data_IF_629901190400
#
_entry.id   IF_629901190400
#
_cell.length_a   1.000
_cell.length_b   1.000
_cell.length_c   1.000
_cell.angle_alpha   90.00
_cell.angle_beta   90.00
_cell.angle_gamma   90.00
#
_symmetry.space_group_name_H-M   'P 1'
#
loop_
_entity.id
_entity.type
_entity.pdbx_description
1 polymer ?
#
# COMPACT_ATOMS: atom_id res chain seq x y z
N UNK A 1 -35.71 -13.25 3.40
CA UNK A 1 -35.56 -12.33 2.18
C UNK A 1 -35.59 -13.04 1.27
N UNK A 2 -36.11 -12.31 0.29
CA UNK A 2 -35.73 -13.10 -1.70
C UNK A 2 -34.22 -12.94 -2.05
N UNK A 3 -33.24 -13.59 -2.05
CA UNK A 3 -32.63 -13.37 -3.03
C UNK A 3 -32.45 -11.98 -4.05
N UNK A 4 -31.91 -10.67 -3.85
CA UNK A 4 -31.55 -9.88 -5.42
C UNK A 4 -30.84 -10.97 -6.07
N UNK A 5 -31.33 -11.33 -7.15
CA UNK A 5 -30.64 -11.60 -8.15
C UNK A 5 -30.35 -10.63 -9.15
N UNK A 6 -29.26 -10.45 -9.19
CA UNK A 6 -28.69 -9.54 -10.07
C UNK A 6 -28.12 -10.07 -11.34
N UNK A 7 -28.74 -9.51 -12.40
CA UNK A 7 -28.41 -9.58 -13.75
C UNK A 7 -27.33 -8.83 -14.01
N UNK A 8 -26.03 -9.04 -13.81
CA UNK A 8 -24.85 -8.82 -14.10
C UNK A 8 -23.95 -9.27 -14.52
N UNK A 9 -22.81 -8.88 -15.21
CA UNK A 9 -21.63 -10.15 -15.23
C UNK A 9 -20.66 -9.42 -15.39
N UNK A 10 -19.46 -10.09 -14.43
CA UNK A 10 -18.03 -9.86 -14.12
C UNK A 10 -17.28 -9.51 -15.70
N UNK A 11 -16.62 -8.80 -15.94
CA UNK A 11 -15.68 -8.74 -16.90
C UNK A 11 -14.20 -8.06 -16.71
N UNK A 12 -13.46 -8.29 -17.23
CA UNK A 12 -12.05 -7.46 -17.46
C UNK A 12 -12.53 -5.42 -17.69
N UNK A 13 -12.41 -4.70 -17.53
CA UNK A 13 -12.45 -3.65 -17.27
C UNK A 13 -11.34 -2.85 -18.50
N UNK A 14 -11.66 -3.14 -19.74
CA UNK A 14 -10.19 -2.86 -21.01
C UNK A 14 -11.44 -1.83 -22.03
N UNK A 15 -10.39 -1.23 -22.65
CA UNK A 15 -10.69 0.14 -23.83
C UNK A 15 -12.10 0.67 -23.66
N UNK A 16 -12.69 1.17 -24.11
CA UNK A 16 -14.01 2.26 -23.72
C UNK A 16 -14.12 1.78 -22.58
N UNK A 17 -14.59 0.94 -21.80
CA UNK A 17 -14.98 0.28 -20.43
C UNK A 17 -14.43 1.28 -19.37
N UNK A 18 -12.75 0.88 -19.60
CA UNK A 18 -11.50 1.59 -18.41
C UNK A 18 -11.58 3.06 -18.61
N UNK A 19 -11.35 3.88 -19.76
CA UNK A 19 -11.66 4.54 -20.24
C UNK A 19 -12.97 5.76 -19.37
N UNK A 20 -14.44 5.20 -19.66
CA UNK A 20 -15.51 5.53 -18.81
C UNK A 20 -15.32 5.57 -17.11
N UNK A 21 -14.20 4.39 -16.34
CA UNK A 21 -14.22 4.45 -15.51
C UNK A 21 -13.25 4.99 -14.48
N UNK A 22 -12.00 5.72 -15.56
CA UNK A 22 -11.24 6.41 -15.29
C UNK A 22 -12.06 7.64 -14.97
N UNK A 23 -12.70 8.25 -16.17
CA UNK A 23 -13.32 9.44 -16.37
C UNK A 23 -14.03 9.61 -15.03
N UNK A 24 -14.62 8.44 -14.69
CA UNK A 24 -15.75 8.63 -13.56
C UNK A 24 -15.69 8.39 -12.04
N UNK A 25 -14.10 7.97 -12.18
CA UNK A 25 -13.88 8.04 -10.71
C UNK A 25 -12.27 9.33 -10.98
N UNK A 26 -12.06 10.11 -11.49
CA UNK A 26 -11.25 11.40 -11.56
C UNK A 26 -11.16 12.30 -10.52
N UNK A 27 -12.63 12.31 -9.99
CA UNK A 27 -12.86 13.46 -8.94
C UNK A 27 -12.56 13.00 -8.02
N UNK A 28 -12.33 11.58 -7.54
CA UNK A 28 -12.00 10.49 -6.31
C UNK A 28 -10.94 10.55 -6.22
N UNK A 29 -9.82 9.83 -6.78
CA UNK A 29 -8.76 9.55 -6.84
C UNK A 29 -7.97 10.07 -7.81
N UNK A 30 -7.53 11.31 -8.31
CA UNK A 30 -7.07 11.78 -9.15
C UNK A 30 -5.34 12.18 -8.47
N UNK A 31 -5.72 12.36 -7.30
CA UNK A 31 -4.33 12.46 -6.67
C UNK A 31 -4.04 13.95 -7.01
N UNK A 32 -4.62 15.01 -7.66
CA UNK A 32 -4.44 16.18 -8.27
C UNK A 32 -3.77 16.01 -9.47
N UNK A 33 -3.84 14.76 -10.22
CA UNK A 33 -3.19 14.80 -11.63
C UNK A 33 -3.90 15.27 -12.75
N UNK A 34 -3.41 15.08 -13.82
CA UNK A 34 -4.43 15.79 -14.62
C UNK A 34 -5.30 14.28 -15.30
N UNK A 35 -6.45 14.58 -16.12
CA UNK A 35 -7.10 13.03 -16.78
C UNK A 35 -6.28 12.70 -17.71
N UNK A 36 -5.36 12.91 -18.42
CA UNK A 36 -4.08 12.45 -18.86
C UNK A 36 -3.46 11.98 -17.72
N UNK A 37 -3.03 12.46 -17.09
CA UNK A 37 -1.97 11.62 -16.48
C UNK A 37 -2.28 10.76 -15.33
N UNK A 38 -3.78 11.12 -14.95
CA UNK A 38 -4.45 9.66 -14.33
C UNK A 38 -4.60 8.49 -15.13
N UNK A 39 -4.95 8.62 -16.32
CA UNK A 39 -4.79 7.31 -17.03
C UNK A 39 -3.58 6.88 -17.41
N UNK A 40 -2.77 7.61 -17.62
CA UNK A 40 -1.13 7.35 -17.86
C UNK A 40 -0.87 6.42 -16.39
N UNK A 41 -0.95 7.05 -15.06
CA UNK A 41 -0.75 6.34 -13.89
C UNK A 41 -1.33 5.45 -13.71
N UNK A 42 -2.46 5.03 -13.82
CA UNK A 42 -3.41 3.54 -13.53
C UNK A 42 -2.82 2.64 -14.98
N UNK A 43 -2.57 3.50 -16.32
CA UNK A 43 -1.94 2.28 -17.37
C UNK A 43 -0.84 1.92 -16.89
N UNK A 44 0.32 2.33 -16.31
CA UNK A 44 1.89 2.27 -15.92
C UNK A 44 2.04 1.40 -14.45
N UNK A 45 0.84 1.49 -13.96
CA UNK A 45 0.33 -0.08 -12.57
C UNK A 45 0.50 -1.17 -13.53
N UNK A 46 -0.35 -1.28 -14.17
CA UNK A 46 -0.59 -2.74 -14.65
C UNK A 46 0.43 -3.03 -15.86
N UNK A 47 1.13 -2.70 -16.03
CA UNK A 47 2.80 -2.61 -17.24
C UNK A 47 3.80 -2.82 -16.21
N UNK A 48 3.88 -2.96 -14.85
CA UNK A 48 5.01 -2.88 -14.12
C UNK A 48 4.95 -4.52 -14.42
N UNK A 49 6.51 -5.18 -14.05
CA UNK A 49 6.60 -6.56 -13.95
C UNK A 49 5.70 -7.49 -12.84
N UNK A 50 5.41 -6.77 -12.15
CA UNK A 50 4.57 -7.64 -10.76
C UNK A 50 2.92 -7.09 -11.59
N UNK A 51 2.49 -5.83 -11.73
CA UNK A 51 1.62 -5.27 -11.73
C UNK A 51 0.29 -6.55 -13.35
N UNK A 52 1.27 -6.18 -14.25
CA UNK A 52 1.05 -7.14 -15.32
C UNK A 52 0.15 -8.43 -15.10
N UNK A 53 0.62 -9.42 -13.71
CA UNK A 53 0.20 -10.64 -13.36
C UNK A 53 -0.66 -9.76 -12.41
N UNK A 54 -0.47 -9.08 -11.79
CA UNK A 54 -1.47 -9.70 -10.01
C UNK A 54 -2.10 -8.54 -10.46
N UNK A 55 -2.11 -7.45 -11.18
CA UNK A 55 -3.44 -6.03 -10.84
C UNK A 55 -4.15 -6.28 -11.98
N UNK A 56 -5.57 -6.35 -11.92
CA UNK A 56 -6.62 -6.14 -12.65
C UNK A 56 -7.71 -5.47 -12.15
N UNK A 57 -8.29 -4.60 -13.28
CA UNK A 57 -9.86 -3.47 -12.70
C UNK A 57 -10.45 -4.73 -13.36
N UNK A 58 -12.04 -4.60 -12.69
CA UNK A 58 -13.19 -5.34 -13.57
C UNK A 58 -14.33 -3.72 -13.07
N UNK A 59 -15.17 -5.00 -14.34
CA UNK A 59 -16.56 -3.79 -14.09
C UNK A 59 -17.69 -5.05 -13.83
N UNK A 60 -18.68 -4.68 -13.65
CA UNK A 60 -20.12 -5.46 -13.50
C UNK A 60 -20.55 -5.21 -14.68
N UNK A 61 -21.16 -5.78 -15.30
CA UNK A 61 -22.17 -5.03 -16.49
C UNK A 61 -23.37 -5.40 -16.95
N UNK A 62 -24.34 -4.79 -16.84
CA UNK A 62 -25.73 -5.39 -16.91
C UNK A 62 -25.92 -5.95 -18.30
N UNK A 63 -27.54 -6.13 -18.23
CA UNK A 63 -28.09 -7.14 -19.84
C UNK A 63 -27.89 -6.02 -20.77
N UNK A 64 -27.49 -4.47 -20.51
CA UNK A 64 -27.73 -3.61 -21.70
C UNK A 64 -26.70 -2.78 -22.01
N UNK A 65 -25.17 -4.22 -21.46
CA UNK A 65 -23.76 -4.04 -21.98
C UNK A 65 -23.44 -2.50 -20.95
N UNK A 66 -24.05 -2.14 -20.41
CA UNK A 66 -23.39 -0.34 -19.25
C UNK A 66 -22.73 -1.32 -18.04
N UNK A 67 -21.61 -0.31 -17.69
CA UNK A 67 -20.76 -1.17 -16.92
C UNK A 67 -22.04 -0.45 -15.38
N UNK A 68 -22.06 -1.02 -14.01
CA UNK A 68 -22.60 -0.58 -13.14
C UNK A 68 -21.28 -0.14 -12.04
N UNK A 69 -20.80 -0.91 -11.67
CA UNK A 69 -19.51 -0.81 -10.61
C UNK A 69 -18.06 -1.11 -11.04
N UNK A 70 -16.97 -0.55 -10.88
CA UNK A 70 -16.04 -1.44 -11.03
C UNK A 70 -15.21 -1.46 -9.91
N UNK A 71 -14.11 -2.25 -9.64
CA UNK A 71 -12.98 -2.16 -8.54
C UNK A 71 -11.87 -2.95 -9.01
N UNK A 72 -10.50 -2.59 -8.80
CA UNK A 72 -9.13 -3.10 -8.91
C UNK A 72 -9.23 -4.09 -8.27
N UNK A 73 -8.68 -5.27 -8.53
CA UNK A 73 -8.56 -6.59 -8.19
C UNK A 73 -6.57 -6.68 -7.96
N UNK A 74 -5.93 -6.85 -6.67
CA UNK A 74 -4.47 -7.07 -6.57
C UNK A 74 -4.44 -9.09 -5.97
N UNK A 75 -3.28 -9.68 -6.57
CA UNK A 75 -3.01 -11.16 -5.94
C UNK A 75 -1.76 -10.69 -5.16
N UNK A 76 -1.94 -10.57 -4.24
CA UNK A 76 -0.73 -10.14 -2.88
C UNK A 76 -0.13 -11.58 -2.13
N UNK A 77 1.08 -11.71 -2.28
CA UNK A 77 1.43 -13.19 -1.43
C UNK A 77 1.67 -12.66 -0.47
N UNK A 78 0.94 -13.16 0.61
CA UNK A 78 1.18 -13.24 2.17
C UNK A 78 1.72 -14.12 2.83
N UNK A 79 2.12 -14.17 4.04
CA UNK A 79 2.15 -14.99 4.80
C UNK A 79 0.54 -14.84 6.22
N UNK A 80 0.22 -15.64 7.05
CA UNK A 80 -0.99 -15.74 7.67
C UNK A 80 -0.74 -16.97 8.40
N UNK A 81 -0.48 -17.06 9.74
CA UNK A 81 -0.50 -17.95 10.75
C UNK A 81 1.29 -19.11 10.36
N UNK A 82 2.03 -17.83 9.88
CA UNK A 82 3.39 -18.61 9.35
C UNK A 82 3.28 -19.73 8.00
N UNK A 83 2.03 -19.66 7.70
CA UNK A 83 1.58 -20.11 6.25
C UNK A 83 1.69 -19.76 4.92
N UNK A 84 1.82 -19.63 3.98
CA UNK A 84 2.28 -18.67 2.88
C UNK A 84 0.87 -19.03 2.10
N UNK A 85 0.33 -17.70 1.48
CA UNK A 85 -0.86 -18.03 0.55
C UNK A 85 -0.97 -16.56 -0.10
N UNK A 86 -2.17 -16.28 -0.72
CA UNK A 86 -2.61 -15.60 -1.50
C UNK A 86 -3.55 -14.57 -0.51
N UNK A 87 -3.46 -13.32 -0.95
CA UNK A 87 -4.66 -11.87 -0.57
C UNK A 87 -5.18 -12.22 -1.56
N UNK A 88 -6.68 -11.47 -1.48
CA UNK A 88 -7.24 -10.86 -2.56
C UNK A 88 -7.50 -9.51 -2.33
N UNK A 89 -6.23 -8.69 -2.83
CA UNK A 89 -6.41 -7.20 -1.82
C UNK A 89 -7.62 -6.31 -3.70
N UNK A 90 -8.66 -5.46 -2.61
CA UNK A 90 -9.86 -4.71 -3.50
C UNK A 90 -9.34 -3.50 -3.02
N UNK A 91 -9.41 -2.44 -4.40
CA UNK A 91 -9.08 -1.19 -3.89
C UNK A 91 -10.24 -0.44 -5.30
N UNK A 92 -10.30 0.75 -5.34
CA UNK A 92 -10.85 1.55 -5.89
C UNK A 92 -12.46 1.24 -6.26
N UNK A 93 -13.29 0.62 -5.65
CA UNK A 93 -14.31 -0.20 -5.64
C UNK A 93 -15.73 1.32 -5.91
N UNK A 94 -15.96 1.44 -6.77
CA UNK A 94 -17.04 2.22 -7.23
C UNK A 94 -18.21 1.28 -7.86
N UNK A 95 -19.30 2.54 -6.91
CA UNK A 95 -20.59 2.07 -7.83
C UNK A 95 -20.88 3.63 -8.95
N UNK A 96 -21.37 3.52 -10.36
CA UNK A 96 -22.13 4.76 -10.64
C UNK A 96 -23.21 5.08 -9.67
N UNK A 97 -22.87 6.79 -10.10
CA UNK A 97 -23.82 7.68 -8.69
C UNK A 97 -25.29 7.43 -8.69
N UNK A 98 -25.79 6.82 -10.32
CA UNK A 98 -27.22 6.34 -10.60
C UNK A 98 -27.59 4.98 -10.58
N UNK A 99 -26.84 4.37 -9.93
CA UNK A 99 -26.66 2.60 -9.90
C UNK A 99 -26.85 2.61 -8.25
N UNK A 100 -26.23 3.76 -7.43
CA UNK A 100 -26.06 3.26 -5.51
C UNK A 100 -27.34 2.93 -5.17
N UNK A 101 -26.78 2.37 -3.69
CA UNK A 101 -28.24 1.85 -2.81
C UNK A 101 -28.64 0.81 -4.00
N UNK A 102 -28.03 0.23 -4.45
CA UNK A 102 -28.46 -1.68 -5.15
C UNK A 102 -27.66 -2.81 -4.83
N UNK A 103 -26.72 -2.58 -3.94
CA UNK A 103 -25.95 -3.58 -3.73
C UNK A 103 -24.90 -4.00 -4.57
N UNK A 104 -24.56 -2.97 -5.37
CA UNK A 104 -23.21 -3.30 -6.59
C UNK A 104 -22.11 -3.09 -6.11
N UNK A 105 -21.98 -2.59 -5.11
CA UNK A 105 -20.23 -2.59 -4.34
C UNK A 105 -20.03 -3.94 -3.66
N UNK A 106 -21.40 -4.29 -3.42
CA UNK A 106 -21.18 -5.89 -2.13
C UNK A 106 -21.01 -6.81 -3.05
N UNK A 107 -21.90 -6.91 -4.34
CA UNK A 107 -21.83 -7.87 -5.50
C UNK A 107 -20.77 -8.25 -6.39
N UNK A 108 -19.85 -6.66 -6.70
CA UNK A 108 -18.68 -6.64 -7.71
C UNK A 108 -17.51 -6.95 -6.33
N UNK A 109 -17.85 -7.32 -4.73
CA UNK A 109 -16.23 -7.53 -4.21
C UNK A 109 -16.77 -9.22 -4.09
N UNK A 110 -18.28 -9.87 -3.72
CA UNK A 110 -18.26 -11.33 -3.58
C UNK A 110 -17.72 -12.06 -5.08
N UNK A 111 -18.19 -11.38 -5.88
CA UNK A 111 -17.15 -11.91 -7.41
C UNK A 111 -16.08 -12.07 -7.51
N UNK A 112 -15.52 -11.15 -7.14
CA UNK A 112 -13.86 -10.66 -7.10
C UNK A 112 -13.47 -11.88 -6.03
N UNK A 113 -13.86 -11.87 -4.71
CA UNK A 113 -13.25 -12.94 -3.26
C UNK A 113 -13.71 -14.39 -4.11
N UNK A 114 -14.76 -14.52 -5.08
CA UNK A 114 -15.26 -15.92 -5.09
C UNK A 114 -14.07 -16.35 -6.44
N UNK A 115 -13.87 -15.18 -7.62
CA UNK A 115 -13.09 -15.50 -8.64
C UNK A 115 -11.67 -15.45 -7.87
N UNK A 116 -11.28 -15.02 -6.97
CA UNK A 116 -10.23 -14.81 -6.25
C UNK A 116 -9.37 -16.67 -5.57
N UNK A 117 -10.35 -16.95 -4.76
CA UNK A 117 -10.69 -18.57 -3.94
C UNK A 117 -10.39 -19.19 -5.42
N UNK A 118 -10.71 -19.00 -6.12
CA UNK A 118 -10.24 -20.05 -7.24
C UNK A 118 -8.95 -20.09 -7.96
N UNK A 119 -8.93 -18.99 -7.79
CA UNK A 119 -6.79 -18.72 -7.72
C UNK A 119 -6.21 -18.86 -6.77
N UNK A 120 -6.64 -19.38 -5.61
CA UNK A 120 -5.51 -20.03 -4.19
C UNK A 120 -5.95 -18.97 -3.44
N UNK A 121 -6.49 -17.44 -3.43
CA UNK A 121 -6.62 -17.02 -2.22
C UNK A 121 -7.79 -17.10 -1.17
N UNK A 122 -6.96 -17.26 0.29
CA UNK A 122 -7.18 -17.60 1.21
C UNK A 122 -8.15 -16.32 2.23
N UNK A 123 -7.76 -15.34 2.00
CA UNK A 123 -7.89 -13.90 2.50
C UNK A 123 -8.58 -12.62 1.44
N UNK A 124 -9.33 -12.07 1.67
CA UNK A 124 -9.35 -10.91 0.72
C UNK A 124 -9.45 -9.76 1.91
N UNK A 125 -8.46 -8.30 1.63
CA UNK A 125 -8.13 -7.19 2.15
C UNK A 125 -8.38 -5.77 1.28
N UNK A 126 -8.65 -4.88 1.98
CA UNK A 126 -8.84 -3.70 1.84
C UNK A 126 -8.47 -2.50 2.20
N UNK A 127 -8.31 -1.40 2.07
CA UNK A 127 -8.43 0.05 2.93
C UNK A 127 -9.88 0.93 2.48
N UNK A 128 -10.69 1.28 3.80
CA UNK A 128 -11.27 1.92 3.74
C UNK A 128 -10.67 3.15 4.18
N UNK A 129 -11.24 4.57 2.97
CA UNK A 129 -11.55 5.69 3.09
C UNK A 129 -12.72 6.14 4.06
N UNK A 130 -14.10 5.71 3.29
CA UNK A 130 -15.09 5.96 3.66
C UNK A 130 -15.96 5.35 4.92
N UNK A 131 -14.83 4.76 6.25
CA UNK A 131 -15.44 4.35 7.20
C UNK A 131 -15.55 2.37 6.86
N UNK A 132 -16.15 1.82 7.88
CA UNK A 132 -16.15 0.76 8.10
C UNK A 132 -17.40 -0.49 7.81
N UNK A 133 -18.31 0.40 7.97
CA UNK A 133 -19.63 0.00 8.00
C UNK A 133 -20.40 -1.05 6.82
N UNK A 134 -19.84 -0.44 5.41
CA UNK A 134 -20.35 -1.20 4.59
C UNK A 134 -19.56 -2.56 4.27
N UNK A 135 -18.29 -2.37 4.42
CA UNK A 135 -17.46 -3.42 4.59
C UNK A 135 -17.28 -4.55 5.70
N UNK A 136 -18.16 -4.31 6.76
CA UNK A 136 -18.48 -5.03 7.79
C UNK A 136 -19.47 -6.01 7.64
N UNK A 137 -21.16 -5.54 7.06
CA UNK A 137 -21.65 -6.10 6.02
C UNK A 137 -21.73 -7.17 5.75
N UNK A 138 -20.48 -6.91 4.79
CA UNK A 138 -19.95 -7.55 3.59
C UNK A 138 -18.94 -9.01 4.28
N UNK A 139 -18.72 -8.71 5.66
CA UNK A 139 -17.89 -10.33 6.46
C UNK A 139 -16.44 -9.65 6.67
N UNK A 140 -15.92 -8.51 6.51
CA UNK A 140 -14.93 -7.88 6.70
C UNK A 140 -14.91 -7.21 8.24
N UNK A 141 -13.85 -7.60 8.79
CA UNK A 141 -12.97 -7.77 10.14
C UNK A 141 -12.04 -6.18 9.58
N UNK A 142 -11.91 -5.23 10.83
CA UNK A 142 -11.11 -4.37 10.78
C UNK A 142 -9.61 -4.86 11.74
N UNK A 143 -8.92 -4.38 11.02
CA UNK A 143 -7.58 -4.94 11.59
C UNK A 143 -6.53 -3.40 12.09
N UNK A 144 -6.57 -3.60 13.34
CA UNK A 144 -5.46 -2.51 13.70
C UNK A 144 -4.73 -1.74 13.62
N UNK A 145 -4.40 -0.42 12.64
CA UNK A 145 -3.09 0.10 12.65
C UNK A 145 -2.60 1.30 12.97
N UNK A 146 -1.48 1.63 13.20
CA UNK A 146 -1.04 2.77 13.36
C UNK A 146 -0.61 4.08 12.98
N UNK A 147 -0.74 5.21 13.06
CA UNK A 147 0.48 6.29 12.84
C UNK A 147 1.19 6.83 13.53
N UNK A 148 2.13 7.69 13.29
CA UNK A 148 3.37 7.91 14.16
C UNK A 148 3.84 9.07 13.86
N UNK A 149 4.04 9.90 14.78
CA UNK A 149 4.94 10.83 14.39
C UNK A 149 6.36 10.42 14.43
N UNK A 150 7.73 10.93 13.74
CA UNK A 150 9.23 10.21 13.79
C UNK A 150 10.38 11.93 14.21
N UNK A 151 10.31 11.70 15.10
CA UNK A 151 11.30 12.66 15.58
C UNK A 151 13.09 11.62 15.74
N UNK A 152 13.59 12.67 15.26
CA UNK A 152 15.20 11.93 14.95
C UNK A 152 16.31 13.27 15.96
N UNK A 153 16.46 12.30 16.89
CA UNK A 153 17.76 12.71 17.71
C UNK A 153 19.15 13.21 16.56
N UNK A 154 19.40 14.58 16.64
CA UNK A 154 20.56 14.71 15.65
C UNK A 154 21.51 14.79 16.82
N UNK A 155 21.56 14.61 17.76
CA UNK A 155 22.68 14.19 18.99
C UNK A 155 23.22 12.84 18.98
N UNK A 156 22.27 11.94 18.80
CA UNK A 156 22.87 10.75 18.80
C UNK A 156 23.88 9.90 18.03
N UNK A 157 24.85 9.66 18.45
CA UNK A 157 26.27 9.25 17.47
C UNK A 157 25.71 8.05 16.39
N UNK A 158 26.02 8.76 15.14
CA UNK A 158 25.57 7.78 13.81
C UNK A 158 26.83 7.02 13.30
N UNK A 159 26.59 5.63 13.55
CA UNK A 159 28.41 4.88 12.38
C UNK A 159 28.27 5.92 11.60
N UNK A 160 29.60 5.56 11.18
CA UNK A 160 29.98 6.12 9.53
C UNK A 160 29.76 4.98 8.69
N UNK A 161 28.59 5.39 7.95
CA UNK A 161 28.32 4.67 6.60
C UNK A 161 28.18 5.76 5.55
N UNK A 162 28.09 5.01 4.24
CA UNK A 162 27.49 5.89 3.01
C UNK A 162 26.38 5.69 3.12
N UNK A 163 25.59 6.89 2.70
CA UNK A 163 24.19 7.05 2.43
C UNK A 163 24.17 7.67 1.33
N UNK A 164 23.24 6.45 0.13
CA UNK A 164 23.50 7.18 -1.12
C UNK A 164 21.77 7.04 -1.71
N UNK A 165 21.33 7.39 -2.88
CA UNK A 165 20.04 6.82 -3.43
C UNK A 165 20.43 5.51 -4.06
N UNK A 166 18.91 5.11 -3.68
CA UNK A 166 19.03 3.25 -3.76
C UNK A 166 19.00 2.99 -5.45
N UNK A 167 19.21 2.27 -5.87
CA UNK A 167 19.28 1.58 -7.34
C UNK A 167 18.36 0.43 -7.68
N UNK A 168 17.94 -0.42 -8.78
CA UNK A 168 17.30 -1.47 -9.11
C UNK A 168 17.80 -2.53 -8.40
N UNK A 169 19.36 -2.18 -8.50
CA UNK A 169 20.53 -3.31 -7.68
C UNK A 169 20.17 -3.82 -6.00
N UNK A 170 19.48 -2.98 -5.61
CA UNK A 170 19.67 -2.62 -4.19
C UNK A 170 18.21 -3.83 -3.57
N UNK A 171 16.88 -3.84 -4.75
CA UNK A 171 15.97 -4.40 -4.62
C UNK A 171 15.85 -5.54 -4.00
N UNK A 172 16.94 -6.46 -3.83
CA UNK A 172 16.79 -7.93 -3.66
C UNK A 172 17.56 -7.98 -2.24
N UNK A 173 18.02 -7.17 -1.94
CA UNK A 173 18.56 -7.00 -0.40
C UNK A 173 17.35 -6.23 0.40
N UNK A 174 16.52 -5.26 -0.06
CA UNK A 174 15.26 -4.51 0.49
C UNK A 174 14.02 -6.15 0.64
N UNK A 175 14.07 -6.97 -0.26
CA UNK A 175 13.07 -7.52 -0.20
C UNK A 175 13.71 -9.04 0.64
N UNK A 176 14.96 -9.45 0.87
CA UNK A 176 15.29 -10.30 2.10
C UNK A 176 15.35 -9.74 3.13
N UNK A 177 15.65 -7.90 3.75
CA UNK A 177 15.40 -7.32 5.23
C UNK A 177 13.95 -7.73 5.33
N UNK A 178 13.04 -7.59 4.55
CA UNK A 178 11.99 -7.53 4.96
C UNK A 178 11.44 -8.85 5.45
N UNK A 179 11.96 -9.87 4.28
CA UNK A 179 11.74 -11.68 4.69
C UNK A 179 12.50 -11.64 6.30
N UNK A 180 13.03 -11.77 6.39
CA UNK A 180 14.18 -11.61 7.63
C UNK A 180 13.54 -11.37 8.69
N UNK A 181 12.77 -9.90 8.45
CA UNK A 181 12.20 -9.55 9.42
C UNK A 181 10.80 -10.18 10.07
N UNK A 182 10.30 -10.33 8.69
CA UNK A 182 8.53 -11.15 9.07
C UNK A 182 8.52 -12.66 9.51
N UNK A 183 10.00 -12.87 9.24
CA UNK A 183 10.19 -14.41 9.61
C UNK A 183 11.04 -14.92 10.87
N UNK A 184 11.46 -14.13 11.15
CA UNK A 184 12.16 -14.12 13.24
C UNK A 184 10.99 -13.66 14.04
N UNK A 185 10.01 -13.35 13.87
CA UNK A 185 8.94 -12.71 14.53
C UNK A 185 7.96 -13.33 14.90
N UNK A 186 6.87 -13.43 16.01
CA UNK A 186 5.80 -13.89 16.30
C UNK A 186 4.39 -13.43 14.97
N UNK A 187 4.35 -13.39 14.38
CA UNK A 187 3.96 -12.29 13.79
C UNK A 187 2.62 -13.06 12.86
N UNK A 188 1.38 -12.99 12.72
CA UNK A 188 0.29 -13.30 12.08
C UNK A 188 -0.04 -13.28 10.85
N UNK A 189 0.50 -12.04 10.80
CA UNK A 189 -0.20 -11.06 9.06
C UNK A 189 1.18 -10.72 8.32
N UNK A 190 1.48 -10.85 7.01
CA UNK A 190 2.53 -10.15 6.20
C UNK A 190 2.34 -10.10 5.04
N UNK A 191 2.40 -8.88 4.33
CA UNK A 191 2.93 -9.82 2.70
C UNK A 191 4.09 -10.04 2.84
N UNK A 192 4.16 -11.11 1.60
CA UNK A 192 5.46 -11.65 1.46
C UNK A 192 5.73 -10.94 -0.47
N UNK A 193 6.86 -10.07 0.41
CA UNK A 193 7.74 -9.37 -1.07
C UNK A 193 8.98 -9.81 -1.36
N UNK A 194 8.63 -9.96 -3.16
CA UNK A 194 9.55 -10.11 -3.61
C UNK A 194 10.11 -8.91 -4.62
N UNK A 195 11.35 -8.19 -5.04
CA UNK A 195 12.20 -7.77 -5.74
C UNK A 195 10.77 -6.63 -6.49
N UNK A 196 9.99 -7.30 -7.81
CA UNK A 196 9.32 -7.40 -8.15
C UNK A 196 7.69 -6.54 -7.71
N UNK A 197 7.25 -6.67 -6.34
CA UNK A 197 6.31 -6.19 -5.65
C UNK A 197 7.13 -4.73 -5.14
N UNK A 198 7.94 -4.98 -4.56
CA UNK A 198 8.85 -4.19 -4.18
C UNK A 198 9.05 -2.57 -5.20
N UNK A 199 9.25 -3.45 -6.20
CA UNK A 199 9.37 -2.09 -7.52
C UNK A 199 7.81 -1.59 -7.78
N UNK A 200 7.44 -2.40 -8.13
CA UNK A 200 5.44 -1.77 -8.10
C UNK A 200 5.16 -0.90 -7.11
N UNK A 201 5.65 -0.92 -6.30
CA UNK A 201 5.27 -0.23 -4.66
C UNK A 201 5.79 1.29 -5.02
N UNK A 202 7.14 1.62 -4.90
CA UNK A 202 8.00 2.53 -5.66
C UNK A 202 7.33 3.26 -6.78
N UNK A 203 7.40 2.17 -8.22
CA UNK A 203 7.15 2.89 -9.34
C UNK A 203 5.82 3.17 -9.52
N UNK A 204 4.67 2.78 -8.75
CA UNK A 204 3.43 3.55 -8.31
C UNK A 204 3.32 5.19 -7.44
N UNK A 205 4.65 5.24 -6.67
CA UNK A 205 4.54 5.98 -6.11
C UNK A 205 5.19 7.11 -6.91
N UNK A 206 6.63 6.84 -7.33
CA UNK A 206 7.49 7.86 -8.27
C UNK A 206 6.55 8.08 -9.42
N UNK A 207 5.93 7.45 -10.11
CA UNK A 207 5.06 8.09 -11.22
C UNK A 207 3.97 9.00 -10.75
N UNK A 208 3.41 8.68 -9.05
CA UNK A 208 2.54 9.55 -8.93
C UNK A 208 2.76 10.88 -8.59
N UNK A 209 4.24 11.16 -7.39
CA UNK A 209 5.05 12.48 -7.71
C UNK A 209 5.59 12.93 -8.95
N UNK A 210 5.94 12.07 -9.67
CA UNK A 210 6.74 12.52 -11.29
C UNK A 210 5.71 13.18 -11.98
N UNK A 211 4.16 12.89 -12.19
CA UNK A 211 3.32 13.20 -13.19
C UNK A 211 2.11 14.39 -11.99
N UNK A 212 2.16 14.92 -11.07
CA UNK A 212 1.59 15.37 -10.24
C UNK A 212 2.21 16.79 -9.96
N UNK A 213 3.25 17.35 -10.89
CA UNK A 213 4.06 18.37 -10.53
C UNK A 213 2.88 19.94 -11.44
N UNK A 214 2.78 19.97 -9.71
CA UNK A 214 1.37 21.14 -9.60
C UNK A 214 1.31 21.98 -8.18
N UNK A 215 1.00 23.32 -8.48
CA UNK A 215 1.07 24.03 -6.86
C UNK A 215 -0.07 23.48 -5.81
N UNK A 216 -0.30 21.87 -5.80
CA UNK A 216 -1.70 22.25 -4.83
C UNK A 216 -0.91 21.55 -3.34
N UNK A 217 -1.69 21.82 -2.21
CA UNK A 217 -0.93 21.99 -0.63
C UNK A 217 -0.55 20.03 -0.64
N UNK A 218 -1.05 18.97 -1.35
CA UNK A 218 -1.03 17.58 -0.95
C UNK A 218 -0.53 16.97 -1.75
N UNK A 219 -0.13 17.55 -2.66
CA UNK A 219 0.99 16.16 -4.04
C UNK A 219 2.01 16.46 -3.35
N UNK A 220 3.03 14.90 -3.43
CA UNK A 220 3.83 13.75 -3.74
C UNK A 220 5.06 14.98 -4.41
N UNK A 221 5.86 15.46 -4.08
CA UNK A 221 6.71 16.19 -4.48
C UNK A 221 7.68 15.13 -5.22
N UNK A 222 8.51 14.47 -4.20
CA UNK A 222 9.48 13.63 -5.01
C UNK A 222 9.06 11.77 -3.97
N UNK A 223 8.95 10.92 -4.33
CA UNK A 223 8.96 9.45 -4.02
C UNK A 223 10.92 9.32 -4.17
N UNK A 224 11.18 8.77 -3.36
CA UNK A 224 13.04 8.28 -3.28
C UNK A 224 13.19 7.23 -2.72
N UNK A 225 14.14 6.02 -2.55
CA UNK A 225 14.51 5.10 -1.72
C UNK A 225 15.67 5.25 -1.19
N UNK A 226 16.42 5.29 -0.30
CA UNK A 226 17.86 5.52 -0.12
C UNK A 226 18.69 4.43 0.93
N UNK A 227 20.01 3.68 1.21
CA UNK A 227 20.24 3.05 1.03
C UNK A 227 21.77 3.44 2.29
N UNK A 228 21.61 2.64 3.22
CA UNK A 228 23.25 2.58 3.67
C UNK A 228 23.99 1.54 2.58
N UNK A 229 25.06 1.78 2.44
CA UNK A 229 25.67 0.54 1.45
C UNK A 229 27.01 0.49 2.51
N UNK A 230 27.30 -0.95 2.96
CA UNK A 230 28.03 -1.86 3.49
C UNK A 230 29.02 -2.77 2.80
N UNK A 231 30.33 -2.12 2.06
CA UNK A 231 30.38 -3.33 0.73
C UNK A 231 30.03 -3.28 -0.10
N UNK A 232 29.46 -3.86 -0.65
CA UNK A 232 28.85 -3.81 -2.30
C UNK A 232 27.25 -3.97 -1.87
N UNK A 233 26.42 -3.53 -1.01
CA UNK A 233 25.18 -4.20 -1.09
C UNK A 233 24.70 -3.34 0.10
N UNK A 234 23.01 -2.96 0.10
CA UNK A 234 22.44 -2.48 0.87
C UNK A 234 22.45 -3.00 2.32
N UNK A 235 22.86 -2.33 2.95
CA UNK A 235 22.74 -2.87 4.30
C UNK A 235 21.14 -2.66 5.24
N UNK A 236 20.76 -1.10 4.96
CA UNK A 236 19.87 -0.77 5.50
C UNK A 236 19.31 0.29 4.19
N UNK A 237 17.77 0.51 4.74
CA UNK A 237 16.48 1.44 3.69
C UNK A 237 15.65 1.83 4.48
N UNK A 238 15.50 3.56 3.61
CA UNK A 238 14.21 4.06 3.86
C UNK A 238 13.70 4.60 2.54
N UNK A 239 11.93 3.81 2.37
CA UNK A 239 11.62 4.93 1.36
C UNK A 239 10.90 6.86 1.94
N UNK A 240 11.08 7.32 1.01
CA UNK A 240 10.28 8.80 1.55
C UNK A 240 9.48 8.99 0.64
N UNK A 241 8.46 9.78 1.01
CA UNK A 241 7.77 10.57 0.30
C UNK A 241 7.75 11.92 0.42
N UNK A 242 7.70 13.01 0.16
CA UNK A 242 8.73 14.24 0.39
C UNK A 242 7.19 15.13 -0.31
N UNK A 243 6.41 16.14 0.77
CA UNK A 243 5.08 16.56 0.03
C UNK A 243 5.49 18.31 0.71
N UNK A 244 4.81 18.48 0.47
CA UNK A 244 4.36 20.59 1.15
C UNK A 244 4.24 20.30 2.79
N UNK A 245 3.50 18.96 2.97
CA UNK A 245 3.07 18.88 4.45
C UNK A 245 4.11 18.30 5.34
N UNK A 246 5.14 17.74 4.89
CA UNK A 246 6.45 16.90 5.33
C UNK A 246 6.45 15.78 4.62
N UNK A 247 7.53 15.00 5.45
CA UNK A 247 8.01 13.61 4.94
C UNK A 247 6.82 12.31 5.18
N UNK A 248 6.91 11.46 4.87
CA UNK A 248 6.12 10.33 4.80
C UNK A 248 7.06 8.83 4.89
N UNK A 249 7.09 8.24 5.72
CA UNK A 249 8.49 7.70 5.92
C UNK A 249 7.70 6.40 4.96
N UNK A 250 7.58 5.94 4.21
CA UNK A 250 7.23 4.50 3.18
C UNK A 250 6.68 3.79 4.03
N UNK A 251 8.32 3.50 4.45
CA UNK A 251 8.92 2.15 4.15
C UNK A 251 10.58 1.72 4.72
N UNK A 252 10.77 0.82 5.59
CA UNK A 252 12.18 1.16 6.40
C UNK A 252 12.61 -0.72 6.57
N UNK A 253 13.88 -0.94 6.89
CA UNK A 253 14.80 -1.97 6.36
C UNK A 253 16.00 -2.06 6.99
N UNK A 254 16.61 -3.05 7.88
CA UNK A 254 18.13 -2.86 8.85
C UNK A 254 18.08 -4.12 8.30
N UNK A 255 19.53 -4.80 8.25
CA UNK A 255 20.14 -6.02 8.17
C UNK A 255 20.09 -6.02 10.13
N UNK A 256 20.49 -5.33 11.03
CA UNK A 256 20.72 -5.03 12.05
C UNK A 256 19.23 -4.98 12.85
N UNK A 257 18.88 -5.73 13.63
CA UNK A 257 17.95 -6.01 14.65
C UNK A 257 17.22 -4.31 15.27
N UNK A 258 18.25 -3.66 15.62
CA UNK A 258 18.25 -2.50 16.31
C UNK A 258 18.17 -1.44 15.74
N UNK A 259 18.26 -1.54 14.40
CA UNK A 259 17.99 -0.77 13.26
C UNK A 259 18.99 0.35 13.21
N UNK A 260 19.78 0.60 14.00
CA UNK A 260 20.86 1.81 13.80
C UNK A 260 20.99 2.38 12.62
N UNK A 261 21.26 1.81 11.76
CA UNK A 261 21.64 1.98 10.40
C UNK A 261 20.72 2.75 9.60
N UNK A 262 19.36 2.39 10.15
CA UNK A 262 17.98 3.50 9.46
C UNK A 262 17.57 4.27 9.98
N UNK A 263 18.25 4.98 11.41
CA UNK A 263 18.03 5.87 12.09
C UNK A 263 19.22 7.28 11.65
N UNK A 264 20.52 6.25 11.49
CA UNK A 264 21.43 7.41 10.72
C UNK A 264 21.29 7.51 9.57
N UNK A 265 20.57 6.79 8.38
CA UNK A 265 19.98 7.53 7.12
C UNK A 265 19.11 8.45 7.79
N UNK A 266 18.02 8.36 8.36
CA UNK A 266 16.98 9.60 8.64
C UNK A 266 17.63 11.05 9.11
N UNK A 267 18.89 10.45 9.71
CA UNK A 267 20.28 11.69 10.40
C UNK A 267 20.36 12.44 9.39
N UNK A 268 21.04 11.45 8.16
CA UNK A 268 21.71 12.54 7.22
C UNK A 268 20.97 12.99 6.14
N UNK A 269 19.50 12.14 5.83
CA UNK A 269 18.44 13.12 5.51
C UNK A 269 18.72 14.27 5.62
N UNK A 270 17.78 14.35 7.20
CA UNK A 270 17.30 15.42 8.05
C UNK A 270 18.45 17.01 8.09
N UNK A 271 19.62 16.06 7.87
CA UNK A 271 20.75 17.26 8.03
C UNK A 271 21.00 17.82 6.58
N UNK A 272 20.64 17.37 5.60
CA UNK A 272 20.67 17.71 4.35
C UNK A 272 19.59 18.45 3.71
N UNK A 273 18.42 18.48 4.65
CA UNK A 273 17.30 19.18 4.35
C UNK A 273 17.34 21.11 4.68
N UNK A 274 17.19 21.96 3.70
CA UNK A 274 17.36 22.82 4.15
C UNK A 274 15.89 23.61 4.69
N UNK A 275 15.28 22.95 4.41
CA UNK A 275 13.69 23.47 5.39
C UNK A 275 13.83 24.01 6.96
N UNK A 276 13.71 25.27 7.24
CA UNK A 276 13.38 25.33 8.74
C UNK A 276 12.21 25.96 9.16
N UNK A 277 11.35 25.23 10.26
CA UNK A 277 11.96 24.13 10.74
C UNK A 277 12.19 22.67 10.01
N UNK A 278 12.84 21.70 10.47
CA UNK A 278 12.35 20.74 9.98
C UNK A 278 11.31 19.78 9.78
N UNK A 279 11.36 19.24 8.41
CA UNK A 279 9.91 18.58 8.58
C UNK A 279 9.40 17.31 8.95
N UNK A 280 8.42 17.53 9.66
CA UNK A 280 7.43 16.54 9.74
C UNK A 280 7.78 15.10 9.36
N UNK A 281 7.90 13.96 10.26
CA UNK A 281 7.83 13.00 9.38
C UNK A 281 6.46 11.69 10.02
N UNK A 282 6.24 11.16 9.54
CA UNK A 282 4.73 10.37 9.22
C UNK A 282 5.54 8.88 8.59
N UNK A 283 4.70 7.81 9.50
CA UNK A 283 5.39 6.31 9.21
C UNK A 283 3.92 5.64 9.69
N UNK A 284 3.73 4.48 8.84
CA UNK A 284 2.68 3.31 9.55
C UNK A 284 3.86 2.93 9.84
N UNK A 285 4.26 2.51 11.39
CA UNK A 285 5.20 1.97 11.99
C UNK A 285 5.18 1.00 13.09
N UNK A 286 5.56 -0.28 11.74
CA UNK A 286 4.50 -1.75 12.49
C UNK A 286 5.16 -1.99 13.97
N UNK A 287 4.40 -2.27 15.28
CA UNK A 287 4.58 -2.20 16.57
C UNK A 287 5.93 -3.25 16.57
N UNK A 288 5.87 -4.40 15.84
CA UNK A 288 7.02 -5.27 16.15
C UNK A 288 8.45 -4.59 15.66
N UNK A 289 7.89 -3.73 15.23
CA UNK A 289 9.44 -2.86 14.16
C UNK A 289 10.29 -2.58 15.26
N UNK A 290 11.56 -2.55 16.08
CA UNK A 290 12.43 -2.19 16.64
C UNK A 290 12.55 -0.61 16.42
N UNK A 291 12.31 0.58 17.27
CA UNK A 291 12.54 1.36 16.95
C UNK A 291 14.12 2.10 17.12
N UNK A 292 14.93 2.57 16.39
CA UNK A 292 15.91 2.62 16.35
C UNK A 292 16.86 3.64 17.58
N UNK A 293 18.08 3.67 17.79
CA UNK A 293 18.43 4.32 18.89
C UNK A 293 18.04 6.09 18.69
N UNK A 294 17.91 6.48 17.21
CA UNK A 294 18.27 7.49 17.17
C UNK A 294 16.54 8.20 17.05
N UNK A 295 15.72 7.47 16.79
CA UNK A 295 14.49 7.96 16.69
C UNK A 295 13.57 7.64 17.87
N UNK A 296 12.07 9.13 18.30
CA UNK A 296 11.32 8.51 19.15
C UNK A 296 10.24 8.35 18.22
N UNK A 297 9.20 7.65 18.66
CA UNK A 297 8.09 7.56 17.96
C UNK A 297 7.17 8.63 18.81
N UNK A 298 5.95 9.69 18.53
CA UNK A 298 5.36 10.33 19.08
C UNK A 298 3.87 10.38 18.61
N UNK A 299 3.02 10.77 19.18
CA UNK A 299 1.78 10.94 18.15
C UNK A 299 1.03 9.55 17.86
N UNK A 300 1.20 8.84 18.62
CA UNK A 300 0.40 7.81 17.93
C UNK A 300 -1.25 7.72 18.21
N UNK A 301 -1.67 7.65 16.69
CA UNK A 301 -2.71 7.58 16.52
C UNK A 301 -3.66 6.48 15.34
N UNK A 302 -4.91 5.96 15.61
CA UNK A 302 -5.45 5.29 14.79
C UNK A 302 -5.15 5.81 13.21
N UNK A 303 -4.63 5.02 12.34
CA UNK A 303 -4.36 5.27 10.42
C UNK A 303 -5.71 5.74 10.34
N UNK A 304 -5.68 7.05 9.44
CA UNK A 304 -6.72 7.58 9.00
C UNK A 304 -7.35 6.13 7.75
N UNK A 305 -6.45 5.63 7.17
CA UNK A 305 -6.74 4.39 6.23
C UNK A 305 -7.25 3.23 6.74
N UNK A 306 -8.85 2.60 7.38
CA UNK A 306 -8.73 1.53 7.92
C UNK A 306 -8.60 0.05 6.92
N UNK A 307 -7.62 -0.64 7.43
CA UNK A 307 -6.90 -1.66 6.63
C UNK A 307 -7.91 -3.06 7.24
N UNK A 308 -8.90 -4.00 6.54
CA UNK A 308 -9.59 -4.57 7.00
C UNK A 308 -9.42 -5.92 6.19
N UNK A 309 -9.44 -6.91 6.63
CA UNK A 309 -9.47 -8.35 5.92
C UNK A 309 -10.93 -9.54 6.30
N UNK A 310 -11.13 -9.62 5.50
CA UNK A 310 -12.29 -11.07 5.31
C UNK A 310 -11.51 -12.47 4.87
N UNK A 311 -11.90 -13.39 5.89
CA UNK A 311 -11.78 -15.02 5.60
C UNK A 311 -12.60 -15.53 4.22
N UNK A 312 -12.04 -15.53 3.43
CA UNK A 312 -12.17 -16.95 2.51
C UNK A 312 -12.62 -17.89 2.79
N UNK A 313 -11.27 -18.47 3.12
CA UNK A 313 -11.02 -20.34 3.80
C UNK A 313 -11.08 -20.32 5.33
N UNK A 314 -11.42 -21.00 6.19
CA UNK A 314 -11.53 -21.09 7.78
C UNK A 314 -10.38 -20.85 8.03
N UNK A 315 -9.55 -19.36 8.08
CA UNK A 315 -8.40 -19.13 8.62
C UNK A 315 -9.06 -17.82 9.56
N UNK A 316 -8.28 -17.55 10.80
CA UNK A 316 -8.41 -16.73 11.65
C UNK A 316 -7.84 -15.06 11.59
N UNK A 317 -8.75 -13.97 11.42
CA UNK A 317 -7.80 -12.96 11.12
C UNK A 317 -7.53 -12.26 12.44
N UNK A 318 -6.26 -11.00 12.00
CA UNK A 318 -5.28 -10.67 13.36
C UNK A 318 -6.59 -9.77 14.14
N UNK A 319 -6.40 -9.80 15.25
CA UNK A 319 -7.13 -8.15 15.86
C UNK A 319 -6.20 -7.47 16.44
N UNK A 320 -5.24 -7.78 16.57
CA UNK A 320 -4.30 -6.47 17.18
C UNK A 320 -2.90 -6.32 16.22
N UNK A 321 -3.01 -5.03 16.47
CA UNK A 321 -1.95 -4.54 15.69
C UNK A 321 -0.86 -4.78 15.82
N UNK A 322 -0.22 -5.84 17.05
CA UNK A 322 1.27 -6.55 17.17
C UNK A 322 1.00 -7.93 16.24
N UNK A 323 0.15 -8.58 15.85
CA UNK A 323 0.00 -9.68 15.12
C UNK A 323 0.62 -9.33 13.48
N UNK A 324 0.62 -7.71 12.86
CA UNK A 324 0.36 -7.38 11.71
C UNK A 324 1.93 -6.47 11.29
N UNK A 325 2.84 -7.22 10.54
CA UNK A 325 3.62 -5.94 9.95
C UNK A 325 2.84 -5.69 8.83
N UNK A 326 3.01 -4.44 8.32
CA UNK A 326 2.31 -3.86 7.63
C UNK A 326 3.01 -2.13 7.34
N UNK A 327 3.71 -2.08 6.04
CA UNK A 327 4.10 -0.82 6.05
C UNK A 327 3.37 0.44 4.61
N UNK A 328 3.64 1.86 4.57
CA UNK A 328 2.45 2.48 4.02
C UNK A 328 3.04 2.17 2.57
N UNK A 329 4.23 1.63 2.05
CA UNK A 329 4.23 1.06 0.63
C UNK A 329 3.52 0.04 0.33
N UNK A 330 2.71 -0.63 1.05
CA UNK A 330 1.96 -1.94 0.87
C UNK A 330 0.36 -1.90 0.80
N UNK A 331 0.17 0.34 0.44
CA UNK A 331 -1.36 -0.04 0.26
C UNK A 331 -1.37 0.28 -1.04
N UNK A 332 -2.86 -0.31 -1.51
CA UNK A 332 -3.19 -0.51 -2.53
C UNK A 332 -5.34 0.05 -3.26
#
# INVERSE_FOLDING_TARGET
MAAIQFRVRLVAAEGPILEEILDATYAIWSEGLTRDNYARWNAAQMRTAWGKDHLRRFALVDDRGRWVASAKRYLLPMRLDGVDGVMCGLGAVFTRREERGRGYAGEIINQLIDRSRGEGATVAGLFSEIGEELYRRLGFVTVPMDEVDIEVDRKHGAPAMLVRSGEERDLPALASMHTKRTEGVPLRFALRRDPALIEYALSKKRLLAGLGFGPGPRGARQTEFFVAEEGASAAAYVVLTVSAGGWTLEEAGDRDPAGARLGAILQVLLAREPSRPAPLIRAWWPRLMPVPPQLRLTNRIPARDIFMLRPIENVRIPDRADDVFYWRSDYF
#
